data_IF_601490470663
#
_entry.id   IF_601490470663
#
_cell.length_a   1.000
_cell.length_b   1.000
_cell.length_c   1.000
_cell.angle_alpha   90.00
_cell.angle_beta   90.00
_cell.angle_gamma   90.00
#
_symmetry.space_group_name_H-M   'P 1'
#
loop_
_entity.id
_entity.type
_entity.pdbx_description
1 polymer ?
#
# COMPACT_ATOMS: atom_id res chain seq x y z
N UNK A 1 5.89 -6.36 -40.78
CA UNK A 1 4.76 -6.18 -39.91
C UNK A 1 4.89 -5.04 -39.11
N UNK A 2 3.52 -4.32 -38.98
CA UNK A 2 3.24 -3.10 -37.87
C UNK A 2 4.08 -3.20 -36.88
N UNK A 3 5.25 -2.11 -36.57
CA UNK A 3 5.33 -2.35 -35.19
C UNK A 3 4.37 -2.00 -33.82
N UNK A 4 4.05 -3.09 -33.45
CA UNK A 4 2.70 -2.68 -31.94
C UNK A 4 3.47 -1.69 -31.49
N UNK A 5 2.70 -0.48 -30.86
CA UNK A 5 3.16 0.41 -29.98
C UNK A 5 3.27 0.26 -28.85
N UNK A 6 3.77 -0.17 -28.24
CA UNK A 6 3.58 -0.39 -26.64
C UNK A 6 2.91 0.85 -26.15
N UNK A 7 1.96 0.36 -24.91
CA UNK A 7 1.08 1.10 -24.71
C UNK A 7 1.27 1.69 -23.44
N UNK A 8 0.99 2.69 -22.81
CA UNK A 8 0.91 3.13 -21.53
C UNK A 8 0.85 2.50 -20.28
N UNK A 9 0.31 1.58 -20.09
CA UNK A 9 -0.49 0.59 -19.39
C UNK A 9 0.86 -0.19 -19.40
N UNK A 10 1.16 -1.08 -20.44
CA UNK A 10 2.23 -2.14 -20.44
C UNK A 10 3.57 -1.35 -19.86
N UNK A 11 3.55 -0.48 -20.23
CA UNK A 11 4.99 0.54 -19.91
C UNK A 11 5.11 0.64 -18.31
N UNK A 12 3.75 0.79 -17.55
CA UNK A 12 3.43 1.01 -16.13
C UNK A 12 3.17 -0.53 -15.56
N UNK A 13 3.08 -1.81 -16.19
CA UNK A 13 3.45 -3.00 -15.75
C UNK A 13 4.75 -2.82 -15.23
N UNK A 14 5.35 -3.39 -16.85
CA UNK A 14 6.77 -3.24 -16.61
C UNK A 14 7.33 -2.29 -15.50
N UNK A 15 7.00 -1.25 -15.44
CA UNK A 15 8.06 -0.18 -14.36
C UNK A 15 8.10 -0.98 -13.00
N UNK A 16 6.72 -1.22 -12.79
CA UNK A 16 5.65 -1.93 -11.86
C UNK A 16 6.57 -3.53 -11.43
N UNK A 17 6.94 -4.26 -12.45
CA UNK A 17 7.65 -5.48 -11.96
C UNK A 17 8.77 -4.76 -11.78
N UNK A 18 9.61 -4.19 -12.33
CA UNK A 18 10.95 -3.18 -11.85
C UNK A 18 11.03 -3.32 -10.52
N UNK A 19 10.06 -2.78 -10.10
CA UNK A 19 9.69 -1.76 -8.40
C UNK A 19 10.10 -2.97 -7.69
N UNK A 20 8.62 -4.12 -7.82
CA UNK A 20 8.63 -4.79 -7.10
C UNK A 20 10.07 -6.20 -7.34
N UNK A 21 10.46 -5.92 -7.90
CA UNK A 21 11.42 -6.89 -8.03
C UNK A 21 13.07 -6.40 -7.65
N UNK A 22 13.11 -5.19 -8.22
CA UNK A 22 14.71 -5.25 -7.76
C UNK A 22 14.53 -3.59 -6.67
N UNK A 23 13.39 -2.90 -6.44
CA UNK A 23 13.02 -1.69 -5.91
C UNK A 23 12.85 -0.36 -6.50
N UNK A 24 12.97 0.91 -6.26
CA UNK A 24 12.51 1.68 -6.98
C UNK A 24 14.31 2.19 -7.27
N UNK A 25 15.19 2.05 -6.54
CA UNK A 25 16.33 2.31 -7.39
C UNK A 25 16.84 1.63 -8.82
N UNK A 26 16.37 0.39 -9.00
CA UNK A 26 16.55 0.21 -10.31
C UNK A 26 15.68 0.70 -11.07
N UNK A 27 14.45 1.32 -11.23
CA UNK A 27 13.97 2.09 -11.86
C UNK A 27 14.53 3.86 -13.03
N UNK A 28 14.63 2.99 -14.38
CA UNK A 28 15.04 3.93 -15.42
C UNK A 28 14.15 3.48 -16.47
N UNK A 29 14.78 4.63 -17.39
CA UNK A 29 13.80 4.25 -19.19
C UNK A 29 14.61 3.31 -19.72
N UNK A 30 15.48 2.78 -19.08
CA UNK A 30 16.36 1.13 -19.89
C UNK A 30 15.80 0.25 -18.98
N UNK A 31 15.61 0.22 -17.73
CA UNK A 31 15.34 -0.77 -17.30
C UNK A 31 13.60 -1.19 -17.59
N UNK A 32 12.73 -0.12 -17.69
CA UNK A 32 11.67 -0.25 -17.78
C UNK A 32 11.15 -0.48 -19.62
N UNK A 33 12.32 -0.11 -20.33
CA UNK A 33 11.80 -0.60 -21.83
C UNK A 33 12.55 -1.78 -21.70
N UNK A 34 13.86 -2.53 -21.34
CA UNK A 34 13.91 -3.92 -21.37
C UNK A 34 12.92 -4.67 -20.79
N UNK A 35 12.33 -4.50 -19.90
CA UNK A 35 11.49 -5.30 -18.89
C UNK A 35 10.25 -5.27 -20.13
N UNK A 36 9.44 -4.12 -20.78
CA UNK A 36 8.47 -3.80 -21.68
C UNK A 36 8.50 -4.19 -23.45
N UNK A 37 9.54 -4.99 -23.58
CA UNK A 37 10.54 -5.13 -24.70
C UNK A 37 10.24 -4.42 -25.59
N UNK A 38 10.82 -3.09 -25.66
CA UNK A 38 10.69 -1.72 -26.39
C UNK A 38 12.08 -0.71 -26.61
N UNK A 39 11.97 0.25 -27.05
CA UNK A 39 13.58 1.10 -27.07
C UNK A 39 13.03 1.96 -25.99
N UNK A 40 14.05 2.83 -25.65
CA UNK A 40 13.72 3.71 -24.63
C UNK A 40 12.54 5.21 -25.12
N UNK A 41 12.51 5.58 -26.40
CA UNK A 41 12.11 5.95 -26.98
C UNK A 41 10.65 6.43 -26.94
N UNK A 42 9.93 5.50 -26.70
CA UNK A 42 8.26 5.30 -26.72
C UNK A 42 8.34 5.59 -24.94
N UNK A 43 9.27 5.41 -24.05
CA UNK A 43 8.88 5.80 -22.55
C UNK A 43 9.03 7.65 -22.65
N UNK A 44 9.99 7.90 -23.05
CA UNK A 44 9.70 9.24 -22.99
C UNK A 44 8.80 10.16 -24.04
N UNK A 45 8.23 9.50 -25.15
CA UNK A 45 7.04 9.63 -26.09
C UNK A 45 5.57 9.71 -24.94
N UNK A 46 5.58 8.79 -24.38
CA UNK A 46 4.08 8.62 -23.63
C UNK A 46 4.25 9.04 -22.16
N UNK A 47 5.66 9.23 -21.29
CA UNK A 47 5.66 10.03 -20.48
C UNK A 47 6.14 11.06 -19.94
N UNK A 48 6.64 12.14 -21.40
CA UNK A 48 7.66 12.71 -21.45
C UNK A 48 9.36 12.93 -20.84
N UNK A 49 9.42 12.60 -18.93
CA UNK A 49 10.23 12.50 -18.29
C UNK A 49 9.74 11.44 -17.43
N UNK A 50 10.39 10.92 -16.55
CA UNK A 50 10.82 9.64 -15.77
C UNK A 50 10.15 10.19 -14.19
N UNK A 51 10.00 11.59 -13.97
CA UNK A 51 9.33 12.39 -12.71
C UNK A 51 7.62 12.14 -13.33
N UNK A 52 7.41 12.05 -14.17
CA UNK A 52 5.65 11.73 -14.53
C UNK A 52 5.65 10.13 -14.72
N UNK A 53 6.44 9.60 -15.34
CA UNK A 53 6.85 8.36 -15.05
C UNK A 53 6.25 7.71 -13.53
N UNK A 54 7.04 8.30 -12.71
CA UNK A 54 7.06 7.69 -11.24
C UNK A 54 5.80 7.67 -10.63
N UNK A 55 5.45 9.49 -11.22
CA UNK A 55 4.14 10.01 -10.55
C UNK A 55 2.81 8.83 -11.14
N UNK A 56 2.79 8.85 -12.19
CA UNK A 56 1.60 8.20 -12.86
C UNK A 56 1.69 5.98 -12.28
N UNK A 57 2.83 5.78 -11.90
CA UNK A 57 3.51 4.53 -11.62
C UNK A 57 2.80 4.53 -10.05
N UNK A 58 3.38 5.59 -9.44
CA UNK A 58 2.47 5.05 -7.84
C UNK A 58 1.05 4.96 -7.76
N UNK A 59 0.20 5.53 -8.73
CA UNK A 59 -1.21 5.73 -8.81
C UNK A 59 -1.28 4.26 -9.08
N UNK A 60 -0.56 3.57 -10.26
CA UNK A 60 -0.90 2.51 -10.83
C UNK A 60 -0.39 1.29 -9.51
N UNK A 61 0.62 1.34 -9.15
CA UNK A 61 0.53 0.65 -7.97
C UNK A 61 -0.07 0.60 -6.95
N UNK A 62 -0.73 1.53 -6.16
CA UNK A 62 -1.80 1.82 -5.20
C UNK A 62 -3.09 1.22 -5.82
N UNK A 63 -3.20 1.02 -7.38
CA UNK A 63 -4.65 0.05 -7.82
C UNK A 63 -4.10 -1.35 -7.97
N UNK A 64 -2.73 -1.53 -7.95
CA UNK A 64 -2.50 -2.89 -7.85
C UNK A 64 -2.17 -3.50 -6.31
N UNK A 65 -2.16 -2.55 -5.60
CA UNK A 65 -2.34 -3.15 -3.94
C UNK A 65 -3.69 -2.76 -3.69
N UNK A 66 -4.78 -2.62 -3.86
CA UNK A 66 -6.21 -2.85 -3.80
C UNK A 66 -6.61 -3.72 -4.67
N UNK A 67 -6.16 -4.39 -5.83
CA UNK A 67 -6.71 -5.55 -5.92
C UNK A 67 -6.00 -6.90 -5.18
N UNK A 68 -4.76 -6.66 -4.55
CA UNK A 68 -3.89 -7.64 -3.87
C UNK A 68 -5.42 -7.47 -2.22
N UNK A 69 -5.18 -6.28 -2.22
CA UNK A 69 -6.16 -6.73 -0.92
C UNK A 69 -7.52 -7.07 -0.70
N UNK A 70 -7.85 -7.09 -2.42
CA UNK A 70 -9.58 -7.61 -2.08
C UNK A 70 -9.46 -9.39 -2.56
N UNK A 71 -8.18 -9.94 -2.80
CA UNK A 71 -7.85 -11.61 -3.30
C UNK A 71 -7.16 -11.62 -1.20
N UNK A 72 -7.49 -10.70 -0.02
CA UNK A 72 -7.39 -11.29 1.13
C UNK A 72 -8.26 -10.44 1.90
N UNK A 73 -9.38 -9.91 1.43
CA UNK A 73 -10.20 -9.59 2.44
C UNK A 73 -11.13 -10.49 3.55
N UNK A 74 -11.15 -11.56 3.29
CA UNK A 74 -11.60 -12.60 4.29
C UNK A 74 -10.45 -13.37 4.72
N UNK A 75 -9.16 -12.62 5.14
CA UNK A 75 -8.07 -13.67 6.17
C UNK A 75 -8.18 -13.70 7.76
N UNK A 76 -9.22 -12.67 7.99
CA UNK A 76 -9.20 -11.96 9.37
C UNK A 76 -10.41 -12.45 9.79
N UNK A 77 -11.12 -12.33 11.15
CA UNK A 77 -12.34 -12.67 11.42
C UNK A 77 -12.94 -11.78 11.17
N UNK A 78 -12.81 -10.22 10.69
CA UNK A 78 -13.59 -9.42 10.33
C UNK A 78 -12.55 -8.62 9.21
N UNK A 79 -13.20 -7.60 9.21
CA UNK A 79 -12.96 -6.41 7.75
C UNK A 79 -11.47 -5.98 8.32
N UNK A 80 -11.72 -5.21 9.60
CA UNK A 80 -10.62 -5.07 10.32
C UNK A 80 -9.04 -5.32 10.34
N UNK A 81 -9.43 -6.79 11.13
CA UNK A 81 -8.61 -7.28 10.89
C UNK A 81 -7.91 -8.29 9.82
N UNK A 82 -8.16 -8.24 9.09
CA UNK A 82 -8.19 -8.63 6.90
C UNK A 82 -7.32 -8.10 6.52
N UNK A 83 -8.02 -5.97 6.45
CA UNK A 83 -7.17 -4.91 5.90
C UNK A 83 -5.72 -5.15 6.99
N UNK A 84 -5.62 -4.98 8.39
CA UNK A 84 -4.22 -5.01 9.05
C UNK A 84 -3.47 -6.35 8.78
N UNK A 85 -4.39 -7.46 8.33
CA UNK A 85 -3.05 -8.25 8.15
C UNK A 85 -2.62 -8.25 6.49
N UNK A 86 -3.49 -7.50 5.15
CA UNK A 86 -3.15 -7.66 4.40
C UNK A 86 -1.80 -6.81 4.08
N UNK A 87 -2.15 -5.32 4.89
CA UNK A 87 -0.74 -4.52 5.05
C UNK A 87 0.18 -5.06 5.53
N UNK A 88 0.04 -5.74 6.97
CA UNK A 88 1.48 -6.68 7.23
C UNK A 88 2.32 -7.57 6.10
N UNK A 89 0.98 -8.19 5.58
CA UNK A 89 1.59 -9.25 4.43
C UNK A 89 2.47 -8.66 3.16
N UNK A 90 1.78 -7.22 2.55
CA UNK A 90 2.12 -6.66 1.63
C UNK A 90 4.02 -6.10 2.08
N UNK A 91 3.89 -5.78 3.75
CA UNK A 91 5.26 -5.36 3.92
C UNK A 91 6.02 -6.74 4.21
N UNK A 92 6.07 -7.81 4.45
CA UNK A 92 7.20 -9.12 4.14
C UNK A 92 7.16 -9.81 3.21
N UNK A 93 6.40 -10.07 1.65
CA UNK A 93 6.12 -10.03 1.15
C UNK A 93 6.64 -9.35 -0.48
N UNK A 94 6.34 -8.19 -0.61
CA UNK A 94 6.18 -7.35 -1.60
C UNK A 94 6.97 -6.40 -1.16
N UNK A 95 8.07 -6.00 -0.39
CA UNK A 95 9.51 -5.82 0.38
C UNK A 95 9.45 -4.16 -0.50
N UNK A 96 10.01 -4.45 -1.98
CA UNK A 96 10.74 -3.06 -2.35
C UNK A 96 9.31 -1.92 -2.95
N UNK A 97 7.91 -3.14 -3.25
CA UNK A 97 7.01 -2.15 -3.67
C UNK A 97 6.38 -1.33 -1.97
N UNK A 98 7.00 -2.37 -1.35
CA UNK A 98 5.95 -1.34 0.61
C UNK A 98 6.88 -0.06 0.47
N UNK A 99 8.10 -0.34 0.33
CA UNK A 99 9.25 1.15 0.21
C UNK A 99 8.28 1.92 -0.58
N UNK A 100 8.66 1.53 -1.90
CA UNK A 100 8.18 2.60 -2.98
C UNK A 100 6.35 3.11 -2.72
N UNK A 101 5.78 2.58 -2.23
CA UNK A 101 4.52 3.21 -1.71
C UNK A 101 4.34 4.10 -0.43
N UNK A 102 5.52 3.25 0.64
CA UNK A 102 5.01 3.97 1.83
C UNK A 102 5.92 3.88 3.00
N UNK A 103 7.45 4.24 2.08
CA UNK A 103 8.74 4.51 3.18
C UNK A 103 9.87 5.39 1.91
N UNK A 104 8.62 5.82 1.04
CA UNK A 104 9.13 6.82 -0.05
C UNK A 104 8.43 8.49 0.10
N UNK A 105 9.15 9.23 -0.89
CA UNK A 105 8.16 10.85 -0.65
C UNK A 105 7.03 10.66 -1.81
N UNK A 106 7.10 9.83 -1.94
CA UNK A 106 5.46 9.88 -3.37
C UNK A 106 4.19 10.08 -2.52
N UNK A 107 3.57 9.77 -1.46
CA UNK A 107 2.36 9.90 -0.75
C UNK A 107 2.22 11.32 -1.33
N UNK A 108 2.99 11.76 -0.85
CA UNK A 108 2.89 13.68 -1.15
C UNK A 108 1.52 14.13 0.15
N UNK A 109 1.53 13.81 1.39
CA UNK A 109 0.40 13.68 2.56
C UNK A 109 1.00 14.59 3.67
N UNK A 110 0.44 15.97 3.56
CA UNK A 110 0.25 17.15 4.08
C UNK A 110 -0.41 17.58 5.49
N UNK A 111 -1.11 15.82 6.32
CA UNK A 111 -1.47 15.66 7.16
C UNK A 111 -2.24 14.18 7.57
N UNK A 112 -2.73 14.08 8.54
CA UNK A 112 -3.40 12.71 9.15
C UNK A 112 -4.69 12.79 8.05
N UNK A 113 -6.04 13.81 8.15
CA UNK A 113 -6.46 13.70 6.94
C UNK A 113 -6.30 12.77 5.29
N UNK A 114 -5.89 13.61 4.98
CA UNK A 114 -4.79 12.44 3.60
C UNK A 114 -4.73 11.58 3.66
N UNK A 115 -4.31 11.28 4.61
CA UNK A 115 -3.27 9.98 5.21
C UNK A 115 -4.59 8.92 5.11
N UNK A 116 -5.56 9.26 5.87
CA UNK A 116 -6.99 8.48 5.96
C UNK A 116 -7.05 8.41 4.94
N UNK A 117 -7.47 9.22 3.96
CA UNK A 117 -7.94 9.19 2.56
C UNK A 117 -7.55 8.23 1.78
N UNK A 118 -6.39 8.50 1.61
CA UNK A 118 -5.38 7.93 1.04
C UNK A 118 -5.20 5.82 1.31
N UNK A 119 -5.36 5.80 2.55
CA UNK A 119 -5.59 4.53 2.94
C UNK A 119 -6.55 3.50 3.63
N UNK A 120 -8.26 4.51 3.86
CA UNK A 120 -8.92 4.01 3.99
C UNK A 120 -9.73 3.20 3.55
N UNK A 121 -9.97 1.69 3.84
CA UNK A 121 -10.74 0.64 3.04
C UNK A 121 -12.52 0.93 3.28
N UNK A 122 -13.32 1.06 2.54
CA UNK A 122 -14.88 0.78 2.49
C UNK A 122 -14.96 -0.10 3.24
N UNK A 123 -15.73 0.28 4.16
CA UNK A 123 -16.43 -0.94 5.00
C UNK A 123 -15.72 -1.11 6.49
N UNK A 124 -14.46 -0.74 6.69
CA UNK A 124 -13.86 -0.87 7.73
C UNK A 124 -14.09 -0.37 9.08
N UNK A 125 -14.12 0.87 8.39
CA UNK A 125 -14.56 1.77 9.60
C UNK A 125 -15.67 1.02 10.58
N UNK A 126 -17.29 1.10 9.71
CA UNK A 126 -18.56 0.29 9.83
C UNK A 126 -18.11 -0.85 10.97
N UNK A 127 -17.07 -1.74 10.49
CA UNK A 127 -17.06 -3.02 10.77
C UNK A 127 -16.10 -2.30 12.42
N UNK A 128 -15.28 -0.98 12.52
CA UNK A 128 -14.62 -0.57 14.21
C UNK A 128 -16.04 -0.23 14.58
N UNK A 129 -17.10 0.56 13.92
CA UNK A 129 -17.82 1.05 15.03
C UNK A 129 -18.61 0.40 15.75
N UNK A 130 -19.03 -1.30 14.81
CA UNK A 130 -19.73 -2.43 15.72
C UNK A 130 -18.87 -3.09 16.43
N UNK A 131 -17.78 -3.24 16.27
CA UNK A 131 -17.22 -3.81 17.52
C UNK A 131 -16.74 -3.16 18.82
N UNK A 132 -16.30 -1.63 18.35
CA UNK A 132 -16.09 -1.05 19.40
C UNK A 132 -17.26 -0.06 19.91
N UNK A 133 -18.76 -0.51 19.64
CA UNK A 133 -19.50 0.09 19.95
C UNK A 133 -19.34 1.63 20.05
N UNK A 134 -18.91 2.50 19.22
CA UNK A 134 -18.40 3.80 18.89
C UNK A 134 -19.66 4.68 17.66
N UNK A 135 -19.21 5.78 18.09
CA UNK A 135 -20.21 6.76 16.86
C UNK A 135 -19.03 6.74 15.78
N UNK A 136 -19.56 6.93 14.44
CA UNK A 136 -18.79 7.22 13.42
C UNK A 136 -17.57 7.57 13.55
N UNK A 137 -17.54 9.36 14.40
CA UNK A 137 -16.52 10.19 14.24
C UNK A 137 -15.25 9.72 15.51
N UNK A 138 -15.63 8.68 16.33
CA UNK A 138 -14.96 7.99 17.49
C UNK A 138 -14.33 6.67 16.60
N UNK A 139 -15.11 6.00 15.73
CA UNK A 139 -14.20 4.99 15.03
C UNK A 139 -13.50 5.35 14.00
N UNK A 140 -13.95 6.45 13.52
CA UNK A 140 -12.55 7.11 12.65
C UNK A 140 -11.44 7.64 13.17
N UNK A 141 -11.27 8.01 14.35
CA UNK A 141 -10.15 8.00 15.38
C UNK A 141 -9.27 6.75 15.62
N UNK A 142 -10.00 6.23 16.15
CA UNK A 142 -9.58 4.75 16.45
C UNK A 142 -9.12 4.00 14.82
N UNK A 143 -9.81 4.05 14.03
CA UNK A 143 -8.94 3.74 12.85
C UNK A 143 -7.93 3.99 12.23
N UNK A 144 -7.76 5.62 12.27
CA UNK A 144 -6.63 6.27 12.00
C UNK A 144 -5.22 6.00 12.88
N UNK A 145 -5.88 5.97 14.03
CA UNK A 145 -4.34 5.29 15.29
C UNK A 145 -3.99 4.40 15.00
N UNK A 146 -4.68 2.97 14.41
CA UNK A 146 -4.74 2.06 14.10
C UNK A 146 -4.02 1.72 12.58
N UNK A 147 -4.02 2.72 11.99
CA UNK A 147 -3.35 2.43 10.77
C UNK A 147 -2.30 2.95 11.27
N UNK A 148 -1.68 3.77 11.68
CA UNK A 148 -0.46 4.59 11.98
C UNK A 148 0.31 3.13 12.77
N UNK A 149 -0.20 2.86 13.87
CA UNK A 149 -0.05 1.56 14.21
C UNK A 149 0.62 0.40 13.55
N UNK A 150 -0.15 -0.33 12.55
CA UNK A 150 -0.14 -1.34 12.22
C UNK A 150 0.72 -0.71 10.82
N UNK A 151 0.64 -0.09 10.30
CA UNK A 151 2.24 0.97 9.67
C UNK A 151 3.43 1.20 10.76
N UNK A 152 3.28 1.03 11.73
CA UNK A 152 4.78 0.74 12.61
C UNK A 152 5.45 -0.25 12.52
N UNK A 153 4.62 -1.67 12.32
CA UNK A 153 4.68 -2.98 12.22
C UNK A 153 5.22 -3.44 11.12
N UNK A 154 4.64 -2.71 10.22
CA UNK A 154 4.76 -3.38 8.49
C UNK A 154 6.49 -2.50 8.53
N UNK A 155 6.18 -1.63 8.67
CA UNK A 155 7.84 -0.79 8.52
C UNK A 155 9.04 -1.53 8.88
N UNK A 156 8.43 -2.51 10.11
CA UNK A 156 9.81 -3.14 11.20
C UNK A 156 9.67 -4.42 10.28
N UNK A 157 8.72 -4.96 9.52
CA UNK A 157 8.60 -6.11 8.74
C UNK A 157 9.37 -5.42 7.21
N UNK A 158 9.38 -4.52 6.51
CA UNK A 158 9.60 -4.62 5.37
C UNK A 158 11.34 -4.13 5.43
N UNK A 159 12.10 -3.80 6.81
CA UNK A 159 13.21 -3.50 7.11
C UNK A 159 13.81 -4.78 7.72
N UNK A 160 12.63 -5.56 7.51
CA UNK A 160 13.97 -6.78 8.12
C UNK A 160 13.68 -7.83 9.43
N UNK A 161 12.72 -7.08 10.16
CA UNK A 161 12.32 -7.95 11.51
C UNK A 161 11.31 -9.26 11.14
N UNK A 162 11.96 -10.26 11.83
CA UNK A 162 10.80 -11.27 11.94
C UNK A 162 10.13 -11.48 12.93
N UNK A 163 8.89 -11.26 12.63
CA UNK A 163 7.47 -10.90 14.08
C UNK A 163 6.70 -12.45 13.33
N UNK A 164 6.14 -12.98 14.39
CA UNK A 164 5.33 -13.92 13.50
C UNK A 164 3.84 -13.37 13.77
N UNK A 165 2.80 -14.13 13.02
CA UNK A 165 1.81 -13.57 12.70
C UNK A 165 0.67 -13.78 13.92
N UNK A 166 0.96 -15.01 14.47
CA UNK A 166 0.36 -14.54 16.44
C UNK A 166 0.58 -13.45 16.87
N UNK A 167 1.88 -12.96 17.36
CA UNK A 167 2.59 -12.05 17.51
C UNK A 167 2.03 -10.19 17.37
N UNK A 168 2.01 -10.67 15.87
CA UNK A 168 1.08 -9.73 15.59
C UNK A 168 -0.26 -9.36 15.73
N UNK A 169 -1.16 -10.31 15.24
CA UNK A 169 -2.26 -10.22 15.63
C UNK A 169 -2.43 -10.03 17.36
N UNK A 170 -1.55 -10.47 18.24
CA UNK A 170 -1.74 -10.25 19.30
C UNK A 170 -1.62 -8.28 20.03
N UNK A 171 -0.40 -7.70 18.93
CA UNK A 171 -0.07 -6.38 19.04
C UNK A 171 -1.38 -5.73 19.11
N UNK A 172 -1.68 -6.29 17.53
CA UNK A 172 -3.47 -5.48 16.66
C UNK A 172 -4.59 -5.19 18.19
N UNK A 173 -4.48 -6.57 18.49
CA UNK A 173 -5.71 -6.80 19.30
C UNK A 173 -5.90 -5.97 20.41
N UNK A 174 -4.24 -6.03 21.14
CA UNK A 174 -4.15 -4.80 22.25
C UNK A 174 -3.99 -3.80 21.93
N UNK A 175 -3.79 -3.37 21.05
CA UNK A 175 -3.54 -2.02 20.64
C UNK A 175 -5.17 -1.57 20.13
N UNK A 176 -5.66 -2.37 19.64
CA UNK A 176 -7.51 -2.04 19.49
C UNK A 176 -8.51 -1.51 21.04
N UNK A 177 -7.94 -2.76 21.58
CA UNK A 177 -8.68 -2.56 22.74
C UNK A 177 -8.22 -1.46 23.79
N UNK A 178 -6.82 -0.83 23.68
CA UNK A 178 -6.32 0.08 24.39
C UNK A 178 -7.17 1.62 23.66
N UNK A 179 -6.90 1.53 22.35
CA UNK A 179 -7.68 2.97 21.37
C UNK A 179 -8.59 3.13 21.95
N UNK A 180 -9.49 1.44 22.22
CA UNK A 180 -11.51 1.62 22.52
C UNK A 180 -10.98 2.33 23.85
N UNK A 181 -10.88 1.69 24.45
CA UNK A 181 -10.65 2.56 26.36
C UNK A 181 -10.52 3.98 26.16
N UNK A 182 -9.55 4.49 25.33
CA UNK A 182 -9.40 6.38 25.26
C UNK A 182 -10.35 6.69 24.70
N UNK A 183 -11.03 6.26 23.83
CA UNK A 183 -11.68 7.25 22.73
C UNK A 183 -13.30 7.12 23.65
N UNK A 184 -13.60 6.43 24.29
CA UNK A 184 -14.92 5.81 25.42
C UNK A 184 -14.61 6.95 26.60
N UNK A 185 -13.41 6.99 27.14
CA UNK A 185 -13.51 8.04 28.07
C UNK A 185 -13.25 9.55 28.19
#
# INVERSE_FOLDING_TARGET
MPEQRVTREAVLDAALAVVREQGEAALSARSVAQRAGCSVQPIYSLFGDMGELVRQLYGHARAWVAAYNREHEHDGCNAFESNGLAHLRLAREERPLFHFLYLSPHMEATGFKEVYESVAVDGVQACIEELGNLSPEAARELYLDMIVYVHGMAAMLATGAQLSDEELRERMDRAFRGFVALVRA
#
